data_IF_894569268090
#
_entry.id   IF_894569268090
#
_cell.length_a   1.000
_cell.length_b   1.000
_cell.length_c   1.000
_cell.angle_alpha   90.00
_cell.angle_beta   90.00
_cell.angle_gamma   90.00
#
_symmetry.space_group_name_H-M   'P 1'
#
loop_
_entity.id
_entity.type
_entity.pdbx_description
1 polymer ?
#
# COMPACT_ATOMS: atom_id res chain seq x y z
N UNK A 1 28.94 -22.81 -30.33
CA UNK A 1 29.13 -24.06 -29.49
C UNK A 1 27.76 -24.65 -28.87
N UNK A 2 27.80 -25.70 -28.89
CA UNK A 2 26.44 -26.60 -28.79
C UNK A 2 26.19 -26.38 -27.36
N UNK A 3 24.97 -25.70 -26.57
CA UNK A 3 24.83 -25.25 -25.36
C UNK A 3 24.81 -26.54 -24.34
N UNK A 4 24.67 -27.73 -24.65
CA UNK A 4 25.06 -28.69 -24.12
C UNK A 4 25.85 -30.13 -25.04
N UNK A 5 27.19 -30.50 -24.60
CA UNK A 5 27.45 -31.14 -25.61
C UNK A 5 27.48 -32.76 -25.78
N UNK A 6 26.74 -33.29 -24.10
CA UNK A 6 25.75 -34.58 -23.83
C UNK A 6 24.37 -34.33 -24.21
N UNK A 7 24.05 -33.41 -24.74
CA UNK A 7 22.12 -33.46 -25.05
C UNK A 7 21.35 -33.88 -23.68
N UNK A 8 22.19 -33.89 -22.45
CA UNK A 8 21.56 -34.05 -21.47
C UNK A 8 20.02 -33.44 -21.24
N UNK A 9 18.96 -33.81 -20.35
CA UNK A 9 17.88 -32.86 -19.94
C UNK A 9 18.00 -32.86 -18.38
N UNK A 10 17.48 -31.57 -18.02
CA UNK A 10 17.60 -31.07 -16.64
C UNK A 10 17.21 -32.19 -15.81
N UNK A 11 17.10 -32.33 -14.48
CA UNK A 11 16.62 -34.06 -13.83
C UNK A 11 15.66 -33.27 -12.48
N UNK A 12 15.46 -31.48 -12.84
CA UNK A 12 14.51 -31.43 -11.70
C UNK A 12 13.47 -31.65 -12.40
N UNK A 13 12.07 -31.85 -11.34
CA UNK A 13 10.73 -32.53 -11.61
C UNK A 13 9.86 -31.34 -11.23
N UNK A 14 8.52 -30.83 -11.57
CA UNK A 14 7.69 -29.93 -11.56
C UNK A 14 7.03 -30.44 -9.97
N UNK A 15 7.12 -30.09 -8.80
CA UNK A 15 6.24 -30.27 -7.21
C UNK A 15 4.69 -30.77 -7.83
N UNK A 16 4.20 -30.19 -8.88
CA UNK A 16 2.41 -29.82 -8.93
C UNK A 16 2.07 -30.96 -9.88
N UNK A 17 3.17 -31.65 -11.05
CA UNK A 17 2.61 -32.15 -11.67
C UNK A 17 3.17 -33.63 -12.14
N UNK A 18 4.56 -33.89 -11.22
CA UNK A 18 5.41 -34.93 -11.27
C UNK A 18 6.27 -34.89 -12.90
N UNK A 19 6.33 -34.00 -13.65
CA UNK A 19 6.85 -33.57 -15.01
C UNK A 19 8.17 -33.29 -15.15
N UNK A 20 9.32 -33.73 -15.80
CA UNK A 20 10.72 -33.78 -15.83
C UNK A 20 10.74 -32.17 -16.66
N UNK A 21 11.58 -31.52 -16.00
CA UNK A 21 12.04 -30.06 -16.79
C UNK A 21 12.20 -29.89 -18.35
N UNK A 22 11.61 -29.82 -19.81
CA UNK A 22 12.07 -29.95 -20.81
C UNK A 22 13.36 -29.05 -21.26
N UNK A 23 13.56 -28.36 -20.36
CA UNK A 23 15.16 -27.89 -20.52
C UNK A 23 16.43 -28.50 -20.65
N UNK A 24 17.54 -28.16 -21.42
CA UNK A 24 18.67 -28.65 -21.08
C UNK A 24 19.24 -28.05 -20.18
N UNK A 25 20.59 -29.71 -19.69
CA UNK A 25 21.22 -29.07 -18.52
C UNK A 25 22.29 -28.19 -19.35
N UNK A 26 23.09 -27.14 -18.11
CA UNK A 26 24.12 -26.37 -19.01
C UNK A 26 25.34 -27.81 -18.75
N UNK A 27 26.49 -27.54 -19.30
CA UNK A 27 27.38 -28.28 -19.49
C UNK A 27 28.37 -28.34 -17.47
N UNK A 28 28.81 -29.87 -17.39
CA UNK A 28 29.04 -30.26 -16.11
C UNK A 28 27.81 -30.40 -15.21
N UNK A 29 26.37 -30.10 -15.25
CA UNK A 29 25.63 -29.95 -14.03
C UNK A 29 24.52 -30.80 -14.46
N UNK A 30 23.54 -31.26 -13.10
CA UNK A 30 22.64 -32.17 -14.10
C UNK A 30 21.22 -31.42 -13.82
N UNK A 31 21.43 -29.92 -13.63
CA UNK A 31 20.50 -28.55 -13.87
C UNK A 31 20.07 -27.98 -14.92
N UNK A 32 19.00 -27.40 -15.40
CA UNK A 32 19.02 -25.83 -16.25
C UNK A 32 19.54 -24.92 -15.46
N UNK A 33 19.94 -23.74 -16.06
CA UNK A 33 19.63 -21.99 -15.37
C UNK A 33 18.53 -21.81 -14.21
N UNK A 34 17.81 -22.12 -14.79
CA UNK A 34 16.79 -21.63 -13.98
C UNK A 34 16.48 -22.73 -12.67
N UNK A 35 16.93 -24.14 -12.75
CA UNK A 35 16.79 -25.34 -11.34
C UNK A 35 18.37 -24.98 -10.54
N UNK A 36 18.94 -23.82 -10.74
CA UNK A 36 20.20 -23.77 -9.74
C UNK A 36 21.34 -24.01 -10.85
N UNK A 37 21.72 -24.44 -12.04
CA UNK A 37 22.76 -24.76 -12.69
C UNK A 37 23.65 -23.32 -12.57
N UNK A 38 25.00 -23.13 -11.69
CA UNK A 38 25.40 -22.36 -11.61
C UNK A 38 25.70 -21.56 -10.73
N UNK A 39 25.31 -22.06 -9.26
CA UNK A 39 24.98 -21.56 -7.82
C UNK A 39 24.03 -20.88 -7.82
N UNK A 40 23.07 -20.69 -6.42
CA UNK A 40 21.98 -19.76 -6.10
C UNK A 40 23.07 -18.39 -5.98
N UNK A 41 21.93 -17.42 -5.59
CA UNK A 41 22.79 -16.07 -5.00
C UNK A 41 23.32 -16.77 -3.68
N UNK A 42 24.32 -15.17 -3.66
CA UNK A 42 25.26 -16.09 -1.89
C UNK A 42 24.21 -15.77 -0.89
N UNK A 43 24.59 -16.70 0.06
CA UNK A 43 24.04 -16.70 1.76
C UNK A 43 23.85 -15.17 1.68
N UNK A 44 22.43 -14.58 2.56
CA UNK A 44 22.37 -13.66 3.25
C UNK A 44 22.29 -11.91 1.85
N UNK A 45 22.23 -12.67 0.79
CA UNK A 45 21.87 -11.37 -0.45
C UNK A 45 20.41 -10.69 0.34
N UNK A 46 20.62 -9.85 -0.29
CA UNK A 46 18.88 -8.17 -0.36
C UNK A 46 17.89 -8.95 -1.28
N UNK A 47 18.28 -10.08 -2.30
CA UNK A 47 17.60 -9.91 -3.53
C UNK A 47 16.01 -10.79 -3.24
N UNK A 48 16.32 -11.50 -2.22
CA UNK A 48 15.17 -12.10 -1.15
C UNK A 48 14.64 -11.27 -0.40
N UNK A 49 14.60 -9.84 -0.01
CA UNK A 49 14.10 -8.98 0.90
C UNK A 49 12.70 -8.19 0.31
N UNK A 50 11.65 -8.39 0.84
CA UNK A 50 10.52 -7.84 0.11
C UNK A 50 9.93 -6.79 0.99
N UNK A 51 10.38 -6.58 2.40
CA UNK A 51 9.44 -5.80 3.30
C UNK A 51 10.84 -4.42 4.17
N UNK A 52 12.10 -5.56 4.31
CA UNK A 52 13.28 -4.42 4.89
C UNK A 52 13.25 -4.77 6.10
N UNK A 53 12.09 -5.10 6.80
CA UNK A 53 11.66 -5.66 8.26
C UNK A 53 12.93 -5.69 9.43
N UNK A 54 13.58 -7.25 8.57
CA UNK A 54 14.40 -7.65 9.34
C UNK A 54 16.47 -7.19 8.51
N UNK A 55 16.26 -6.44 8.69
CA UNK A 55 17.17 -5.83 7.70
C UNK A 55 18.18 -4.90 8.45
N UNK A 56 19.61 -5.81 8.86
CA UNK A 56 20.75 -4.70 9.72
C UNK A 56 21.14 -3.82 9.34
N UNK A 57 20.40 -2.72 9.28
CA UNK A 57 21.60 -1.19 8.58
C UNK A 57 22.07 -0.57 9.54
N UNK A 58 23.63 -0.98 9.43
CA UNK A 58 24.53 -0.02 10.47
C UNK A 58 24.59 1.46 9.99
N UNK A 59 25.21 2.15 10.61
CA UNK A 59 24.89 3.12 10.94
C UNK A 59 25.79 4.08 10.02
N UNK A 60 27.17 3.64 9.72
CA UNK A 60 28.28 3.82 8.61
C UNK A 60 28.14 3.32 7.22
N UNK A 61 26.65 2.43 7.14
CA UNK A 61 25.97 2.51 5.83
C UNK A 61 25.09 3.46 5.33
N UNK A 62 24.97 4.41 6.48
CA UNK A 62 23.52 5.52 6.26
C UNK A 62 24.28 6.86 5.22
N UNK A 63 23.40 6.86 4.22
CA UNK A 63 23.85 8.20 3.41
C UNK A 63 23.39 9.43 4.21
N UNK A 64 24.21 10.62 4.13
CA UNK A 64 24.45 11.74 4.62
C UNK A 64 23.02 12.25 4.90
N UNK A 65 22.12 12.12 4.47
CA UNK A 65 20.56 12.73 4.25
C UNK A 65 19.86 11.52 5.69
N UNK A 66 20.05 10.39 5.09
CA UNK A 66 19.69 9.69 6.20
C UNK A 66 20.23 9.57 7.78
N UNK A 67 21.56 9.89 8.10
CA UNK A 67 22.06 9.99 9.16
C UNK A 67 21.09 11.60 9.41
N UNK A 68 21.44 12.44 8.89
CA UNK A 68 20.74 13.97 9.14
C UNK A 68 19.27 13.99 9.67
N UNK A 69 18.09 12.78 9.13
CA UNK A 69 16.98 12.42 9.61
C UNK A 69 16.95 11.73 10.82
N UNK A 70 17.85 10.86 10.76
CA UNK A 70 18.07 9.97 12.12
C UNK A 70 18.34 10.67 13.58
N UNK A 71 18.89 11.82 13.52
CA UNK A 71 20.10 12.78 14.56
C UNK A 71 18.57 14.07 14.70
N UNK A 72 17.60 14.08 13.67
CA UNK A 72 16.83 15.17 13.99
C UNK A 72 14.97 13.69 14.77
N UNK A 73 15.42 13.24 15.13
CA UNK A 73 14.53 11.89 15.44
C UNK A 73 14.25 12.31 17.33
N UNK A 74 13.42 12.90 17.56
CA UNK A 74 13.12 13.39 19.14
C UNK A 74 13.33 11.94 19.52
N UNK A 75 13.65 11.06 20.92
CA UNK A 75 13.55 10.41 21.62
C UNK A 75 13.21 10.69 23.10
N UNK A 76 12.48 11.75 23.29
CA UNK A 76 12.04 12.02 24.52
C UNK A 76 10.90 11.21 24.46
N UNK A 77 9.98 10.51 25.04
CA UNK A 77 9.09 9.77 25.19
C UNK A 77 7.60 10.35 25.28
N UNK A 78 8.01 11.45 26.00
CA UNK A 78 6.32 11.87 25.98
C UNK A 78 5.97 13.44 25.09
N UNK A 79 7.63 13.57 24.38
CA UNK A 79 6.97 14.33 23.20
C UNK A 79 7.34 13.64 21.88
N UNK A 80 7.12 12.23 22.12
CA UNK A 80 7.02 11.06 20.80
C UNK A 80 5.52 11.15 20.70
N UNK A 81 4.81 11.21 22.03
CA UNK A 81 3.35 11.33 22.31
C UNK A 81 2.70 12.30 22.16
N UNK A 82 2.92 13.34 22.26
CA UNK A 82 2.87 14.38 21.75
C UNK A 82 2.86 14.65 20.14
N UNK A 83 3.05 14.00 19.50
CA UNK A 83 3.33 13.84 18.14
C UNK A 83 2.56 13.34 18.00
N UNK A 84 2.08 12.22 18.08
CA UNK A 84 1.93 11.12 17.76
C UNK A 84 -0.53 11.64 18.15
N UNK A 85 -0.15 12.17 19.06
CA UNK A 85 -1.54 12.89 19.53
C UNK A 85 -1.94 14.20 18.41
N UNK A 86 -0.92 15.06 17.99
CA UNK A 86 -1.04 15.95 17.03
C UNK A 86 -1.13 15.42 15.55
N UNK A 87 -1.14 14.47 15.13
CA UNK A 87 -0.73 13.41 13.88
C UNK A 87 -2.12 12.85 13.55
N UNK A 88 -2.49 12.23 15.00
CA UNK A 88 -4.24 11.69 14.62
C UNK A 88 -5.03 12.68 14.78
N UNK A 89 -4.53 13.91 15.37
CA UNK A 89 -5.68 15.05 14.99
C UNK A 89 -6.23 15.42 13.96
N UNK A 90 -4.97 15.73 13.34
CA UNK A 90 -4.89 16.10 12.09
C UNK A 90 -5.49 15.16 10.97
N UNK A 91 -5.09 14.17 11.50
CA UNK A 91 -6.15 12.98 10.30
C UNK A 91 -7.10 12.84 10.82
N UNK A 92 -8.09 13.13 11.89
CA UNK A 92 -9.35 13.12 12.52
C UNK A 92 -10.18 14.15 11.36
N UNK A 93 -9.41 15.54 11.83
CA UNK A 93 -9.60 16.52 10.51
C UNK A 93 -9.89 16.46 9.52
N UNK A 94 -8.90 15.83 8.56
CA UNK A 94 -8.92 15.37 6.88
C UNK A 94 -9.61 14.07 6.77
N UNK A 95 -10.09 13.45 7.79
CA UNK A 95 -11.14 12.25 7.44
C UNK A 95 -12.20 13.31 7.15
N UNK A 96 -12.56 13.87 8.66
CA UNK A 96 -13.86 14.45 8.77
C UNK A 96 -14.25 15.65 7.37
N UNK A 97 -13.16 15.90 6.98
CA UNK A 97 -13.30 16.79 5.70
C UNK A 97 -13.82 15.67 4.50
N UNK A 98 -13.13 14.91 4.61
CA UNK A 98 -13.32 13.74 3.72
C UNK A 98 -14.83 13.51 3.59
N UNK A 99 -15.13 12.80 4.67
CA UNK A 99 -16.62 13.25 4.99
C UNK A 99 -17.74 14.02 4.50
N UNK A 100 -17.49 14.98 4.59
CA UNK A 100 -17.88 16.67 4.28
C UNK A 100 -17.85 16.65 2.85
N UNK A 101 -17.11 16.37 2.39
CA UNK A 101 -16.72 16.59 0.80
C UNK A 101 -17.83 15.44 0.22
N UNK A 102 -17.80 14.06 0.65
CA UNK A 102 -18.45 12.61 0.31
C UNK A 102 -20.01 13.15 0.39
N UNK A 103 -19.90 13.91 1.50
CA UNK A 103 -22.02 14.31 2.16
C UNK A 103 -22.05 15.11 0.77
N UNK A 104 -21.63 16.23 0.66
CA UNK A 104 -21.62 17.14 0.00
C UNK A 104 -21.76 16.80 -1.66
N UNK A 105 -20.86 16.09 -2.15
CA UNK A 105 -20.95 15.79 -3.29
C UNK A 105 -21.73 14.44 -3.76
N UNK A 106 -22.72 14.35 -2.78
CA UNK A 106 -23.90 13.46 -2.79
C UNK A 106 -25.29 13.85 -3.49
N UNK A 107 -24.77 13.78 -4.97
CA UNK A 107 -25.71 14.24 -5.98
C UNK A 107 -26.14 12.77 -6.26
N UNK A 108 -27.76 12.75 -6.53
CA UNK A 108 -28.25 11.70 -6.63
C UNK A 108 -28.27 10.06 -7.02
N UNK A 109 -27.59 10.77 -8.48
CA UNK A 109 -27.05 9.70 -9.43
C UNK A 109 -25.84 9.48 -9.55
N UNK A 110 -24.51 9.29 -9.36
CA UNK A 110 -23.58 8.69 -9.87
C UNK A 110 -23.95 7.41 -11.27
N UNK A 111 -24.08 8.02 -12.51
CA UNK A 111 -24.11 7.39 -13.45
C UNK A 111 -23.04 6.93 -14.21
N UNK A 112 -23.04 5.22 -14.03
CA UNK A 112 -21.90 5.07 -14.70
C UNK A 112 -22.37 4.36 -16.26
N UNK A 113 -21.50 4.91 -17.05
CA UNK A 113 -21.99 4.31 -18.60
C UNK A 113 -21.04 3.63 -18.92
N UNK A 114 -21.31 1.83 -19.14
CA UNK A 114 -20.60 1.10 -19.39
C UNK A 114 -21.01 1.34 -21.05
N UNK A 115 -19.70 1.69 -21.90
CA UNK A 115 -19.77 1.61 -23.59
C UNK A 115 -18.86 0.71 -23.74
N UNK A 116 -19.55 -0.33 -24.84
CA UNK A 116 -19.39 -1.88 -25.97
C UNK A 116 -19.13 -1.60 -26.98
N UNK A 117 -17.72 -1.69 -27.94
CA UNK A 117 -17.58 -1.96 -28.43
C UNK A 117 -18.54 -2.76 -29.61
N UNK A 118 -19.38 -1.98 -30.61
CA UNK A 118 -20.37 -2.97 -31.64
C UNK A 118 -19.91 -2.48 -32.80
N UNK A 119 -19.80 -3.70 -33.76
CA UNK A 119 -20.02 -3.71 -34.87
C UNK A 119 -21.02 -3.52 -35.84
N UNK A 120 -21.33 -1.97 -36.15
CA UNK A 120 -22.47 -1.71 -36.69
C UNK A 120 -22.08 -1.87 -38.44
N UNK A 121 -23.03 -2.72 -39.00
CA UNK A 121 -23.05 -2.89 -40.34
C UNK A 121 -23.84 -1.97 -41.80
N UNK A 122 -23.45 -1.01 -42.02
CA UNK A 122 -23.98 0.36 -42.98
C UNK A 122 -23.87 -0.52 -44.26
N UNK A 123 -24.79 -0.33 -44.83
CA UNK A 123 -24.60 -0.41 -46.24
C UNK A 123 -24.65 0.53 -47.22
N UNK A 124 -23.08 0.94 -47.74
CA UNK A 124 -22.70 1.72 -48.53
C UNK A 124 -23.24 1.66 -50.03
N UNK A 125 -23.64 2.78 -50.42
CA UNK A 125 -24.20 2.35 -51.64
C UNK A 125 -22.59 3.17 -52.72
N UNK A 126 -21.74 2.16 -53.02
CA UNK A 126 -20.71 2.29 -53.69
C UNK A 126 -20.78 2.74 -55.20
N UNK A 127 -20.77 3.67 -55.78
CA UNK A 127 -20.95 4.29 -57.37
C UNK A 127 -19.48 3.31 -58.02
N UNK A 128 -19.66 3.19 -58.95
CA UNK A 128 -18.90 2.55 -60.00
C UNK A 128 -18.60 3.18 -61.64
N UNK A 129 -17.95 4.42 -61.65
CA UNK A 129 -18.09 5.63 -61.98
C UNK A 129 -17.44 4.97 -63.85
N UNK A 130 -17.29 3.97 -64.04
CA UNK A 130 -16.52 3.42 -65.14
C UNK A 130 -17.73 2.22 -65.51
N UNK A 131 -18.55 1.70 -64.96
CA UNK A 131 -19.89 0.51 -65.17
C UNK A 131 -21.37 1.06 -65.08
N UNK A 132 -21.45 2.02 -64.14
CA UNK A 132 -22.92 2.65 -64.16
C UNK A 132 -24.26 1.97 -63.08
N UNK A 133 -22.97 0.72 -62.23
CA UNK A 133 -24.10 0.03 -61.82
C UNK A 133 -23.57 0.46 -60.24
N UNK A 134 -24.71 0.47 -59.11
CA UNK A 134 -24.50 0.80 -57.71
C UNK A 134 -24.18 -0.72 -57.01
N UNK A 135 -23.08 -0.77 -56.48
CA UNK A 135 -23.04 -2.15 -55.44
C UNK A 135 -23.10 -1.70 -54.85
N UNK A 136 -24.38 -2.64 -53.66
CA UNK A 136 -24.27 -2.51 -51.89
C UNK A 136 -23.31 -3.15 -51.53
N UNK A 137 -22.25 -2.43 -50.83
CA UNK A 137 -21.58 -2.83 -50.27
C UNK A 137 -21.27 -2.67 -48.70
N UNK A 138 -21.39 -3.93 -47.89
CA UNK A 138 -21.76 -3.76 -46.32
C UNK A 138 -20.38 -3.60 -46.07
N UNK A 139 -20.37 -2.55 -44.98
CA UNK A 139 -19.01 -1.99 -44.65
C UNK A 139 -19.22 -2.06 -42.68
N UNK A 140 -18.34 -2.71 -42.17
CA UNK A 140 -18.56 -2.97 -40.87
C UNK A 140 -17.70 -1.61 -40.25
N UNK A 141 -18.51 -0.78 -39.67
CA UNK A 141 -17.89 -0.02 -38.63
C UNK A 141 -18.07 -0.73 -37.25
N UNK A 142 -17.28 -0.36 -36.66
CA UNK A 142 -16.74 -0.45 -34.68
C UNK A 142 -17.06 0.55 -34.32
N UNK A 143 -18.54 0.94 -33.47
CA UNK A 143 -18.78 2.25 -32.98
C UNK A 143 -19.12 1.99 -31.27
N UNK A 144 -18.63 2.50 -30.57
CA UNK A 144 -19.05 2.74 -29.23
C UNK A 144 -19.96 2.91 -28.55
N UNK A 145 -21.13 1.89 -28.25
CA UNK A 145 -22.40 2.17 -28.28
C UNK A 145 -22.53 2.13 -26.49
N UNK A 146 -23.14 3.08 -25.87
CA UNK A 146 -23.49 2.74 -24.95
C UNK A 146 -24.29 1.50 -24.47
N UNK A 147 -24.24 0.51 -23.88
CA UNK A 147 -24.93 -0.80 -23.76
C UNK A 147 -25.78 -0.96 -22.22
N UNK A 148 -25.55 -0.37 -20.79
CA UNK A 148 -25.80 -0.15 -20.06
C UNK A 148 -26.02 0.66 -19.20
N UNK A 149 -26.43 1.75 -18.56
CA UNK A 149 -26.51 2.85 -17.69
C UNK A 149 -27.05 2.25 -16.38
N UNK A 150 -26.14 1.94 -15.37
CA UNK A 150 -26.61 1.44 -13.94
C UNK A 150 -26.54 3.13 -13.06
N UNK A 151 -27.33 3.33 -12.25
CA UNK A 151 -27.35 4.71 -11.41
C UNK A 151 -27.18 3.53 -9.87
N UNK A 152 -26.07 4.09 -9.89
CA UNK A 152 -25.58 3.09 -8.42
C UNK A 152 -25.65 4.63 -7.10
N UNK A 153 -26.85 3.87 -6.22
CA UNK A 153 -26.38 5.43 -4.91
C UNK A 153 -25.39 4.72 -4.00
N UNK A 154 -25.22 3.54 -3.82
CA UNK A 154 -24.58 2.50 -2.97
C UNK A 154 -23.27 2.90 -2.57
N UNK A 155 -22.52 3.14 -4.28
CA UNK A 155 -21.24 3.50 -3.61
C UNK A 155 -21.06 4.40 -2.25
N UNK A 156 -21.26 5.75 -2.58
CA UNK A 156 -21.06 6.61 -1.76
C UNK A 156 -20.88 6.56 0.02
N UNK A 157 -22.17 5.40 -0.34
CA UNK A 157 -22.44 5.42 1.47
C UNK A 157 -21.43 3.97 1.63
N UNK A 158 -21.26 3.56 1.20
CA UNK A 158 -19.71 2.38 1.70
C UNK A 158 -18.97 3.46 1.83
N UNK A 159 -18.69 4.37 0.81
CA UNK A 159 -17.26 4.68 0.94
C UNK A 159 -17.58 5.79 2.61
N UNK A 160 -18.21 6.62 2.61
CA UNK A 160 -18.74 7.14 4.06
C UNK A 160 -18.82 6.28 4.82
N UNK A 161 -19.49 4.94 5.22
CA UNK A 161 -19.32 3.77 5.92
C UNK A 161 -17.80 3.72 6.66
N UNK A 162 -16.98 3.27 5.43
CA UNK A 162 -15.42 2.97 5.39
C UNK A 162 -14.81 4.01 6.09
N UNK A 163 -14.70 5.00 5.59
CA UNK A 163 -14.67 5.89 6.46
C UNK A 163 -14.68 6.53 7.69
N UNK A 164 -15.82 6.71 7.83
CA UNK A 164 -16.29 6.59 9.82
C UNK A 164 -15.65 5.06 10.01
N UNK A 165 -15.57 4.30 9.93
CA UNK A 165 -15.26 2.87 10.74
C UNK A 165 -13.68 3.03 10.86
N UNK A 166 -12.97 3.72 9.67
CA UNK A 166 -11.58 4.30 10.16
C UNK A 166 -10.92 5.29 11.09
N UNK A 167 -11.88 6.36 11.06
CA UNK A 167 -11.98 7.10 11.84
C UNK A 167 -12.79 6.72 13.68
N UNK A 168 -12.91 5.84 13.66
CA UNK A 168 -12.95 4.94 15.19
C UNK A 168 -11.95 4.24 15.44
N UNK A 169 -11.12 3.98 14.53
CA UNK A 169 -10.07 3.30 14.54
C UNK A 169 -8.83 4.14 14.66
N UNK A 170 -8.62 5.21 14.16
CA UNK A 170 -8.15 6.72 14.74
C UNK A 170 -8.28 7.26 15.97
N UNK A 171 -9.70 7.34 16.05
CA UNK A 171 -10.05 7.62 17.73
C UNK A 171 -9.73 6.60 18.81
N UNK A 172 -9.43 5.42 18.41
CA UNK A 172 -8.81 4.36 19.46
C UNK A 172 -7.45 4.40 19.49
N UNK A 173 -6.31 4.65 18.46
CA UNK A 173 -5.01 5.17 18.29
C UNK A 173 -4.53 6.38 19.17
N UNK A 174 -5.32 7.53 19.42
CA UNK A 174 -5.57 8.97 20.01
C UNK A 174 -5.23 8.33 21.42
N UNK A 175 -6.38 8.07 21.54
CA UNK A 175 -6.77 7.54 23.36
C UNK A 175 -5.76 6.94 23.81
N UNK A 176 -5.27 5.41 23.12
CA UNK A 176 -3.96 4.62 23.37
C UNK A 176 -2.82 5.99 23.73
N UNK A 177 -2.49 6.51 22.49
CA UNK A 177 -1.67 7.80 22.71
C UNK A 177 -1.60 8.57 24.06
N UNK A 178 -2.77 9.19 24.26
CA UNK A 178 -3.12 9.85 25.34
C UNK A 178 -2.84 8.89 27.07
N UNK A 179 -3.35 7.83 26.62
CA UNK A 179 -3.42 7.24 27.39
C UNK A 179 -1.73 7.04 28.18
N UNK A 180 -0.89 6.47 27.19
CA UNK A 180 0.37 6.24 27.24
C UNK A 180 0.76 7.59 27.63
N UNK A 181 0.76 8.83 27.30
CA UNK A 181 1.33 10.33 27.70
C UNK A 181 0.92 10.52 29.30
N UNK A 182 -0.25 9.98 29.27
CA UNK A 182 -0.82 10.24 31.25
C UNK A 182 0.09 9.19 31.79
N UNK A 183 0.90 7.84 31.77
CA UNK A 183 1.17 6.95 32.22
C UNK A 183 2.87 7.44 32.17
N UNK A 184 3.34 7.74 31.38
CA UNK A 184 4.54 8.57 31.17
C UNK A 184 4.56 9.41 32.31
N UNK A 185 3.92 10.48 32.96
CA UNK A 185 3.67 11.58 33.85
C UNK A 185 2.99 11.17 34.85
N UNK A 186 2.71 10.01 35.13
CA UNK A 186 2.47 9.83 36.13
C UNK A 186 3.54 8.58 37.06
N UNK A 187 4.38 7.70 35.68
CA UNK A 187 5.29 6.89 36.38
C UNK A 187 7.09 7.56 35.96
N UNK A 188 6.62 8.57 35.39
CA UNK A 188 7.87 9.88 35.57
C UNK A 188 8.16 10.42 36.59
N UNK A 189 8.10 10.77 37.16
CA UNK A 189 8.13 12.36 38.26
C UNK A 189 8.05 13.38 37.11
N UNK A 190 6.53 13.92 37.48
CA UNK A 190 6.07 15.02 37.76
C UNK A 190 7.20 16.02 38.09
N UNK A 191 7.94 17.86 37.49
CA UNK A 191 9.05 18.24 38.01
C UNK A 191 8.34 18.61 39.50
N UNK A 192 9.64 17.87 40.30
CA UNK A 192 9.97 17.75 41.83
C UNK A 192 8.79 18.02 42.61
N UNK A 193 7.73 17.82 43.11
CA UNK A 193 6.94 17.91 43.83
C UNK A 193 7.50 18.53 45.38
N UNK A 194 7.63 19.81 45.62
CA UNK A 194 8.42 20.41 46.37
C UNK A 194 8.01 20.27 48.13
N UNK A 195 8.27 19.41 48.62
CA UNK A 195 8.15 18.79 49.71
C UNK A 195 8.19 20.04 50.33
N UNK A 196 7.06 20.47 50.89
CA UNK A 196 6.97 21.98 51.57
C UNK A 196 6.91 21.27 53.48
N UNK A 197 8.10 20.73 53.55
CA UNK A 197 8.42 20.25 54.96
C UNK A 197 8.09 21.15 56.27
N UNK A 198 6.12 21.49 56.29
CA UNK A 198 5.90 22.63 57.40
C UNK A 198 6.55 21.59 58.53
N UNK A 199 7.68 22.64 59.09
CA UNK A 199 8.10 22.20 60.55
C UNK A 199 7.35 22.72 61.66
N UNK A 200 6.45 21.06 61.90
CA UNK A 200 6.24 21.83 63.37
C UNK A 200 6.57 22.19 64.53
N UNK A 201 7.20 23.50 64.99
CA UNK A 201 7.62 23.86 65.88
C UNK A 201 6.89 23.41 67.23
N UNK A 202 7.39 22.49 68.12
CA UNK A 202 7.14 22.13 68.91
C UNK A 202 7.52 22.76 70.61
N UNK A 203 6.93 23.95 70.34
CA UNK A 203 7.34 25.12 71.75
C UNK A 203 6.58 24.84 72.94
N UNK A 204 8.36 24.20 73.42
CA UNK A 204 9.21 23.67 74.43
C UNK A 204 9.07 24.66 75.26
N UNK A 205 8.29 25.55 76.12
CA UNK A 205 8.92 26.74 76.95
C UNK A 205 7.93 26.45 77.72
N UNK A 206 7.54 26.54 79.38
CA UNK A 206 8.25 26.42 80.31
C UNK A 206 8.63 27.26 81.10
N UNK A 207 7.41 27.64 82.13
CA UNK A 207 7.26 28.11 83.14
C UNK A 207 5.89 27.90 83.87
#
# INVERSE_FOLDING_TARGET
>A
MARNPAKQRCKAKSKQRDQQCNNWAKPGWDVCRFHGAGGGAPKRNTNAVKTGEFQSIWMDALTPEQAEVLDRINLDPVQQADEEIRLFTWREREMMLSIRNLKDGLTEKQRRVLQQRVATKEPVQVHDDKSGQSKTVVLSRNELVTTEIEETEYRAIEDILAVEEALTRVQDKKLKAIQLKAQLLSNGGGPEKQITVRRWSRDKSGT
#
